data_IF_821325658580
#
_entry.id   IF_821325658580
#
_cell.length_a   1.000
_cell.length_b   1.000
_cell.length_c   1.000
_cell.angle_alpha   90.00
_cell.angle_beta   90.00
_cell.angle_gamma   90.00
#
_symmetry.space_group_name_H-M   'P 1'
#
loop_
_entity.id
_entity.type
_entity.pdbx_description
1 polymer ?
#
# COMPACT_ATOMS: atom_id res chain seq x y z
N UNK A 1 -30.15 -4.79 21.04
CA UNK A 1 -29.00 -3.09 21.06
C UNK A 1 -28.28 -3.12 19.63
N UNK A 2 -28.36 -1.81 19.17
CA UNK A 2 -27.72 -1.55 18.05
C UNK A 2 -26.45 -1.56 18.23
N UNK A 3 -25.33 -1.71 17.97
CA UNK A 3 -24.07 -1.65 18.41
C UNK A 3 -23.75 -0.14 17.37
N UNK A 4 -23.09 0.73 18.57
CA UNK A 4 -22.45 1.80 17.87
C UNK A 4 -21.73 1.65 16.50
N UNK A 5 -21.66 2.67 15.27
CA UNK A 5 -20.34 2.57 14.71
C UNK A 5 -19.64 2.62 14.80
N UNK A 6 -18.61 1.59 14.53
CA UNK A 6 -17.36 1.58 14.54
C UNK A 6 -16.51 2.11 13.58
N UNK A 7 -15.41 3.80 14.57
CA UNK A 7 -14.45 4.29 13.35
C UNK A 7 -13.27 3.80 13.79
N UNK A 8 -12.17 3.18 12.93
CA UNK A 8 -10.35 2.94 13.32
C UNK A 8 -10.26 4.13 12.82
N UNK A 9 -9.28 4.44 13.09
CA UNK A 9 -8.14 5.40 12.49
C UNK A 9 -6.53 4.55 12.99
N UNK A 10 -5.14 4.90 11.99
CA UNK A 10 -4.05 4.78 12.51
C UNK A 10 -3.61 4.46 13.74
N UNK A 11 -2.99 3.42 14.20
CA UNK A 11 -2.94 3.55 15.80
C UNK A 11 -1.42 4.36 16.14
N UNK A 12 -0.67 4.99 14.92
CA UNK A 12 0.46 5.69 15.24
C UNK A 12 1.17 5.98 13.98
N UNK A 13 2.00 7.14 13.97
CA UNK A 13 3.21 7.47 13.22
C UNK A 13 1.95 8.63 12.55
N UNK A 14 2.35 9.22 11.22
CA UNK A 14 2.55 10.82 10.56
C UNK A 14 0.62 10.44 9.85
N UNK A 15 0.15 8.88 9.67
CA UNK A 15 -1.08 8.82 8.93
C UNK A 15 -2.34 9.18 10.15
N UNK A 16 -1.91 8.96 11.60
CA UNK A 16 -2.58 9.08 12.63
C UNK A 16 -2.65 10.40 12.82
N UNK A 17 -1.32 11.16 13.13
CA UNK A 17 -1.59 12.68 13.04
C UNK A 17 -2.34 13.47 12.80
N UNK A 18 -1.97 13.01 11.59
CA UNK A 18 -2.61 13.84 10.53
C UNK A 18 -4.22 14.06 10.76
N UNK A 19 -4.61 12.76 10.75
CA UNK A 19 -6.08 12.02 10.84
C UNK A 19 -6.81 12.69 11.64
N UNK A 20 -6.41 12.74 12.97
CA UNK A 20 -7.06 13.39 14.24
C UNK A 20 -6.62 15.12 13.71
N UNK A 21 -5.60 15.58 13.72
CA UNK A 21 -5.91 17.31 12.86
C UNK A 21 -6.73 17.57 12.23
N UNK A 22 -7.30 16.65 10.94
CA UNK A 22 -8.37 16.61 10.11
C UNK A 22 -9.77 16.73 10.72
N UNK A 23 -9.85 15.71 11.84
CA UNK A 23 -11.30 15.49 12.55
C UNK A 23 -11.52 16.64 13.80
N UNK A 24 -10.30 16.93 14.41
CA UNK A 24 -9.63 18.00 15.06
C UNK A 24 -10.63 19.47 14.47
N UNK A 25 -9.92 20.02 13.31
CA UNK A 25 -10.38 20.74 12.07
C UNK A 25 -11.89 21.31 12.21
N UNK A 26 -12.47 19.38 11.71
CA UNK A 26 -13.73 19.56 11.89
C UNK A 26 -15.17 19.55 13.28
N UNK A 27 -13.93 19.62 14.22
CA UNK A 27 -14.84 19.55 15.97
C UNK A 27 -14.82 18.56 16.15
N UNK A 28 -14.55 17.56 15.70
CA UNK A 28 -14.21 16.05 16.41
C UNK A 28 -12.47 15.68 16.71
N UNK A 29 -12.66 16.08 17.99
CA UNK A 29 -11.52 15.60 18.80
C UNK A 29 -11.51 14.24 19.55
N UNK A 30 -10.53 13.39 19.11
CA UNK A 30 -10.28 12.32 19.44
C UNK A 30 -9.45 11.97 20.42
N UNK A 31 -9.81 11.64 21.75
CA UNK A 31 -8.96 11.65 22.68
C UNK A 31 -8.70 9.95 23.08
N UNK A 32 -7.64 9.66 23.72
CA UNK A 32 -7.24 8.04 23.50
C UNK A 32 -7.93 7.78 24.94
N UNK A 33 -8.51 6.97 25.41
CA UNK A 33 -8.74 6.17 26.77
C UNK A 33 -7.57 4.98 27.34
N UNK A 34 -7.62 5.60 28.74
CA UNK A 34 -6.64 4.61 29.19
C UNK A 34 -5.40 5.22 29.08
N UNK A 35 -4.22 4.39 28.68
CA UNK A 35 -3.01 4.96 28.46
C UNK A 35 -2.97 5.51 26.98
N UNK A 36 -1.78 6.01 26.89
CA UNK A 36 -1.31 6.67 25.26
C UNK A 36 -1.47 5.49 24.25
N UNK A 37 -1.22 4.23 24.18
CA UNK A 37 -1.06 3.23 23.77
C UNK A 37 -2.45 2.69 23.85
N UNK A 38 -3.56 3.11 24.47
CA UNK A 38 -4.78 2.42 24.70
C UNK A 38 -5.91 2.54 22.99
N UNK A 39 -6.24 1.12 22.82
CA UNK A 39 -6.91 0.67 21.94
C UNK A 39 -8.15 1.70 21.35
N UNK A 40 -9.29 1.84 22.37
CA UNK A 40 -9.81 3.03 22.14
C UNK A 40 -10.05 3.80 22.30
N UNK A 41 -10.48 4.81 22.34
CA UNK A 41 -10.98 5.94 21.82
C UNK A 41 -12.50 7.06 22.36
N UNK A 42 -12.49 8.11 22.61
CA UNK A 42 -13.52 9.12 22.31
C UNK A 42 -13.54 9.55 21.37
N UNK A 43 -14.75 10.55 20.99
CA UNK A 43 -14.89 11.31 20.19
C UNK A 43 -15.62 12.77 20.82
N UNK A 44 -15.22 13.77 20.91
CA UNK A 44 -16.05 14.66 21.42
C UNK A 44 -16.83 15.48 20.72
N UNK A 45 -18.31 15.52 21.96
CA UNK A 45 -19.43 15.64 21.23
C UNK A 45 -20.31 14.57 20.15
N UNK A 46 -19.60 12.96 20.53
CA UNK A 46 -20.66 12.44 19.67
C UNK A 46 -20.35 10.67 20.37
N UNK A 47 -21.29 10.64 21.41
CA UNK A 47 -21.14 9.25 22.14
C UNK A 47 -21.63 8.02 21.62
N UNK A 48 -22.51 8.72 20.13
CA UNK A 48 -22.94 7.70 19.05
C UNK A 48 -21.87 6.76 18.41
N UNK A 49 -20.41 7.31 18.29
CA UNK A 49 -19.71 6.20 17.65
C UNK A 49 -18.91 5.37 18.76
N UNK A 50 -17.47 3.92 18.47
CA UNK A 50 -17.35 3.45 19.15
C UNK A 50 -15.42 4.33 18.08
N UNK A 51 -14.75 4.58 18.94
CA UNK A 51 -13.39 4.73 18.21
C UNK A 51 -12.51 3.71 18.62
N UNK A 52 -11.62 3.55 17.55
CA UNK A 52 -10.85 2.48 17.90
C UNK A 52 -9.30 2.74 17.20
N UNK A 53 -8.10 2.44 17.51
CA UNK A 53 -6.68 2.25 16.70
C UNK A 53 -6.21 1.13 16.39
N UNK A 54 -6.05 1.33 14.91
CA UNK A 54 -5.51 -0.15 14.45
C UNK A 54 -4.13 -0.10 13.90
N UNK A 55 -3.50 -0.86 13.11
CA UNK A 55 -2.94 -0.73 11.99
C UNK A 55 -3.34 -0.23 10.70
N UNK A 56 -2.47 0.36 9.77
CA UNK A 56 -3.31 0.65 8.55
C UNK A 56 -3.93 0.01 7.79
N UNK A 57 -2.64 -1.40 8.10
CA UNK A 57 -3.10 -2.90 7.42
C UNK A 57 -4.43 -3.65 7.72
N UNK A 58 -4.66 -3.48 9.47
CA UNK A 58 -5.42 -3.96 9.98
C UNK A 58 -7.18 -3.63 9.68
N UNK A 59 -6.72 -1.90 9.59
CA UNK A 59 -7.91 -1.00 9.06
C UNK A 59 -8.65 -2.11 7.67
N UNK A 60 -7.51 -1.76 6.85
CA UNK A 60 -8.34 -1.97 5.20
C UNK A 60 -8.91 -4.18 5.93
N UNK A 61 -8.20 -4.80 6.38
CA UNK A 61 -9.02 -6.36 6.64
C UNK A 61 -9.57 -6.06 7.54
N UNK A 62 -9.90 -5.28 8.70
CA UNK A 62 -11.08 -4.74 9.45
C UNK A 62 -12.16 -4.56 8.31
N UNK A 63 -12.16 -3.39 7.27
CA UNK A 63 -13.68 -2.73 6.77
C UNK A 63 -13.88 -3.93 5.83
N UNK A 64 -12.90 -4.79 5.67
CA UNK A 64 -13.23 -6.22 4.47
C UNK A 64 -14.36 -7.28 5.27
N UNK A 65 -14.18 -7.51 6.22
CA UNK A 65 -14.48 -8.48 7.25
C UNK A 65 -15.73 -7.95 7.89
N UNK A 66 -16.33 -6.87 7.75
CA UNK A 66 -17.30 -5.94 8.50
C UNK A 66 -16.94 -5.93 9.72
N UNK A 67 -15.74 -6.06 10.67
CA UNK A 67 -15.26 -5.57 12.06
C UNK A 67 -15.46 -4.86 12.16
N UNK A 68 -15.30 -3.36 11.47
CA UNK A 68 -15.50 -1.83 11.60
C UNK A 68 -16.32 -1.48 10.76
N UNK A 69 -16.98 0.14 10.90
CA UNK A 69 -17.75 0.31 9.80
C UNK A 69 -17.06 1.43 9.14
N UNK A 70 -16.48 2.09 9.43
CA UNK A 70 -15.75 3.66 9.13
C UNK A 70 -13.81 3.59 9.17
N UNK A 71 -13.09 3.51 8.58
CA UNK A 71 -11.71 3.33 8.84
C UNK A 71 -10.97 4.77 7.90
N UNK A 72 -9.76 5.28 8.51
CA UNK A 72 -8.72 6.17 7.62
C UNK A 72 -7.70 5.07 7.52
N UNK A 73 -7.04 4.88 5.92
CA UNK A 73 -6.07 3.87 5.43
C UNK A 73 -5.82 4.22 4.28
N UNK A 74 -4.79 3.71 3.65
CA UNK A 74 -3.77 4.11 2.90
C UNK A 74 -4.55 3.54 1.31
N UNK A 75 -4.83 4.11 0.28
CA UNK A 75 -5.69 4.09 -0.40
C UNK A 75 -4.92 2.12 -1.31
N UNK A 76 -3.60 2.53 -0.97
CA UNK A 76 -2.60 1.02 -1.44
C UNK A 76 -2.85 -0.04 -0.43
N UNK A 77 -3.15 -0.01 0.93
CA UNK A 77 -3.87 -1.25 1.65
C UNK A 77 -5.09 -1.65 1.27
N UNK A 78 -5.93 -0.96 1.00
CA UNK A 78 -7.33 -1.17 0.62
C UNK A 78 -7.29 -1.59 -0.59
N UNK A 79 -6.49 -1.49 -1.85
CA UNK A 79 -6.69 -2.08 -3.17
C UNK A 79 -6.03 -3.39 -3.16
N UNK A 80 -5.21 -3.45 -2.58
CA UNK A 80 -4.49 -4.59 -2.16
C UNK A 80 -5.14 -5.63 -0.97
N UNK A 81 -6.00 -5.29 -0.27
CA UNK A 81 -7.10 -6.17 0.73
C UNK A 81 -8.17 -6.88 0.41
N UNK A 82 -8.76 -5.79 -0.54
CA UNK A 82 -9.94 -5.56 -1.40
C UNK A 82 -9.84 -6.02 -2.94
N UNK A 83 -10.40 -6.85 -3.34
CA UNK A 83 -10.59 -7.16 -4.70
C UNK A 83 -11.34 -5.76 -5.39
N UNK A 84 -11.14 -5.19 -6.80
CA UNK A 84 -11.88 -4.31 -7.31
C UNK A 84 -13.65 -4.26 -7.60
N UNK A 85 -13.58 -5.82 -7.57
CA UNK A 85 -14.76 -6.27 -7.86
C UNK A 85 -15.71 -6.26 -6.42
N UNK A 86 -15.40 -6.55 -5.54
CA UNK A 86 -15.55 -6.46 -4.36
C UNK A 86 -16.02 -5.60 -4.21
N UNK A 87 -17.85 -5.32 -3.30
CA UNK A 87 -18.51 -3.97 -3.29
C UNK A 87 -18.81 -3.73 -1.86
N UNK A 88 -17.82 -4.53 -0.88
CA UNK A 88 -18.29 -4.30 0.44
C UNK A 88 -17.47 -3.02 1.52
N UNK A 89 -16.64 -2.30 0.47
CA UNK A 89 -16.22 -1.03 1.51
C UNK A 89 -16.23 -0.34 0.15
N UNK A 90 -16.68 1.19 0.80
CA UNK A 90 -16.60 2.31 -0.54
C UNK A 90 -15.58 3.19 0.11
N UNK A 91 -14.82 4.04 -1.59
CA UNK A 91 -14.00 4.78 -0.60
C UNK A 91 -14.58 6.26 -1.00
N UNK A 92 -14.78 6.81 0.00
CA UNK A 92 -16.10 8.03 0.27
C UNK A 92 -14.99 9.20 -0.01
N UNK A 93 -14.00 9.18 0.60
CA UNK A 93 -13.13 10.09 0.37
C UNK A 93 -11.98 10.28 0.32
N UNK A 94 -10.67 10.85 -0.63
CA UNK A 94 -9.22 11.00 -0.57
C UNK A 94 -8.91 12.13 0.17
N UNK A 95 -8.50 11.68 1.68
CA UNK A 95 -8.10 13.03 2.54
C UNK A 95 -7.18 13.93 2.67
N UNK A 96 -5.95 13.88 1.06
CA UNK A 96 -4.95 14.87 0.88
C UNK A 96 -3.87 14.80 1.32
N UNK A 97 -3.53 13.50 2.04
CA UNK A 97 -2.68 13.57 2.70
C UNK A 97 -1.78 12.09 2.89
N UNK A 98 -0.54 11.80 3.52
CA UNK A 98 0.19 10.24 3.62
C UNK A 98 0.54 9.70 1.92
N UNK A 99 0.95 10.46 0.97
CA UNK A 99 1.31 10.40 0.06
C UNK A 99 2.41 9.44 -0.50
N UNK A 100 2.10 8.75 -1.29
CA UNK A 100 3.17 7.62 -1.40
C UNK A 100 2.72 7.15 -3.19
N UNK A 101 3.42 6.46 -3.80
CA UNK A 101 3.37 5.74 -5.04
C UNK A 101 3.73 3.88 -4.37
N UNK A 102 3.00 3.36 -5.35
CA UNK A 102 3.17 2.09 -5.15
C UNK A 102 3.77 2.17 -7.04
N UNK A 103 5.29 1.62 -7.47
CA UNK A 103 5.98 1.64 -8.40
C UNK A 103 6.88 0.20 -8.76
N UNK A 104 6.89 -0.12 -10.15
CA UNK A 104 7.73 -1.27 -10.27
C UNK A 104 9.16 -0.18 -10.49
N UNK A 105 10.35 -0.93 -9.46
CA UNK A 105 11.23 -0.27 -9.85
C UNK A 105 12.69 -1.17 -10.08
N UNK A 106 13.50 -1.29 -10.89
CA UNK A 106 14.71 -1.99 -11.25
C UNK A 106 16.26 -1.24 -10.82
N UNK A 107 17.24 -2.23 -10.78
CA UNK A 107 18.58 -1.46 -11.20
C UNK A 107 18.65 -0.45 -12.06
N UNK A 108 19.39 0.09 -11.60
CA UNK A 108 20.05 1.63 -12.49
C UNK A 108 20.83 1.58 -13.63
N UNK A 109 21.22 0.18 -13.66
CA UNK A 109 22.34 -0.35 -14.29
C UNK A 109 21.75 -0.95 -15.39
N UNK A 110 20.39 -1.21 -15.41
CA UNK A 110 19.53 -1.64 -16.60
C UNK A 110 19.10 0.01 -17.69
N UNK A 111 20.51 0.02 -18.58
CA UNK A 111 20.15 1.71 -19.55
C UNK A 111 19.35 1.30 -20.36
N UNK A 112 18.99 0.58 -21.33
CA UNK A 112 17.64 0.31 -22.01
C UNK A 112 16.42 -0.51 -21.55
N UNK A 113 16.07 -0.08 -20.23
CA UNK A 113 14.94 -0.59 -19.90
C UNK A 113 14.06 0.75 -19.37
N UNK A 114 13.20 0.94 -20.09
CA UNK A 114 12.32 2.83 -19.00
C UNK A 114 11.61 2.43 -19.36
N UNK A 115 10.56 1.41 -19.58
CA UNK A 115 9.19 0.68 -19.69
C UNK A 115 8.65 -0.48 -19.47
N UNK A 116 7.34 -0.87 -18.89
CA UNK A 116 7.18 -1.81 -18.60
C UNK A 116 7.28 -3.12 -20.04
N UNK A 117 7.48 -2.03 -21.35
CA UNK A 117 7.15 -3.04 -22.31
C UNK A 117 8.39 -3.65 -22.49
N UNK A 118 9.76 -2.47 -22.06
CA UNK A 118 11.15 -3.11 -22.08
C UNK A 118 11.16 -4.11 -21.07
N UNK A 119 10.56 -4.01 -20.68
CA UNK A 119 10.69 -5.13 -19.36
C UNK A 119 9.88 -6.39 -19.76
N UNK A 120 9.01 -6.42 -20.32
CA UNK A 120 8.25 -7.83 -21.05
C UNK A 120 9.40 -8.54 -21.44
N UNK A 121 9.67 -7.67 -22.43
CA UNK A 121 10.86 -8.29 -23.14
C UNK A 121 11.89 -8.92 -22.67
N UNK A 122 12.67 -8.25 -21.89
CA UNK A 122 13.39 -8.92 -20.32
C UNK A 122 13.20 -10.33 -19.65
N UNK A 123 11.32 -10.37 -19.36
CA UNK A 123 10.89 -11.04 -18.68
C UNK A 123 11.30 -12.63 -19.84
N UNK A 124 10.37 -12.21 -20.47
CA UNK A 124 10.75 -13.24 -22.13
C UNK A 124 11.61 -13.91 -22.62
N UNK A 125 13.04 -13.32 -22.56
CA UNK A 125 14.02 -13.43 -22.95
C UNK A 125 14.55 -14.28 -21.85
N UNK A 126 14.53 -13.66 -20.64
CA UNK A 126 14.97 -14.08 -19.03
C UNK A 126 14.16 -15.92 -19.56
N UNK A 127 13.08 -16.04 -19.40
CA UNK A 127 12.48 -17.00 -19.77
C UNK A 127 13.33 -18.41 -20.69
N UNK A 128 12.86 -17.99 -21.70
CA UNK A 128 13.90 -18.91 -22.77
C UNK A 128 14.96 -19.06 -22.35
N UNK A 129 15.84 -18.07 -21.78
CA UNK A 129 17.44 -18.76 -21.51
C UNK A 129 17.22 -19.45 -20.06
N UNK A 130 16.31 -19.67 -19.02
CA UNK A 130 16.64 -20.37 -17.92
C UNK A 130 15.32 -21.15 -17.85
N UNK A 131 14.23 -21.24 -18.54
CA UNK A 131 13.25 -21.91 -17.95
C UNK A 131 12.54 -21.63 -16.74
N UNK A 132 12.23 -20.32 -16.23
CA UNK A 132 12.00 -20.31 -15.32
C UNK A 132 11.56 -18.79 -15.27
N UNK A 133 10.67 -18.09 -14.84
CA UNK A 133 10.37 -16.25 -14.64
C UNK A 133 11.55 -15.42 -13.70
N UNK A 134 10.97 -14.55 -14.33
CA UNK A 134 11.67 -13.64 -13.79
C UNK A 134 11.60 -13.10 -12.67
N UNK A 135 12.33 -12.78 -11.27
CA UNK A 135 11.63 -12.43 -9.79
C UNK A 135 11.30 -10.74 -9.77
N UNK A 136 10.00 -11.13 -9.49
CA UNK A 136 9.59 -9.64 -8.80
C UNK A 136 9.23 -9.76 -7.35
N UNK A 137 10.24 -8.86 -6.39
CA UNK A 137 9.82 -8.91 -5.41
C UNK A 137 8.77 -7.86 -4.65
N UNK A 138 7.98 -8.35 -3.80
CA UNK A 138 7.00 -7.22 -3.25
C UNK A 138 6.06 -7.69 -2.40
N UNK A 139 5.49 -6.88 -1.22
CA UNK A 139 4.32 -7.24 -0.94
C UNK A 139 2.89 -7.28 -0.92
N UNK A 140 2.70 -6.23 -2.49
CA UNK A 140 1.69 -6.03 -2.88
C UNK A 140 1.18 -6.81 -4.27
N UNK A 141 1.01 -8.37 -3.77
CA UNK A 141 0.69 -9.23 -4.48
C UNK A 141 -0.46 -8.92 -5.83
N UNK A 142 -1.41 -8.48 -5.11
CA UNK A 142 -2.80 -8.55 -5.88
C UNK A 142 -2.60 -6.76 -6.57
N UNK A 143 -2.01 -5.92 -6.17
CA UNK A 143 -2.05 -4.72 -7.17
C UNK A 143 -0.84 -5.15 -8.37
N UNK A 144 0.47 -5.83 -7.78
CA UNK A 144 1.78 -6.23 -8.75
C UNK A 144 0.88 -7.45 -10.09
N UNK A 145 0.07 -8.08 -9.56
CA UNK A 145 -0.44 -9.21 -10.74
C UNK A 145 -1.26 -8.05 -11.62
N UNK A 146 -2.50 -7.87 -11.24
CA UNK A 146 -3.53 -6.90 -12.10
C UNK A 146 -2.70 -5.85 -12.84
N UNK A 147 -1.38 -4.90 -12.14
CA UNK A 147 -0.91 -4.30 -13.32
C UNK A 147 0.07 -4.42 -14.42
N UNK A 148 0.81 -6.15 -13.61
CA UNK A 148 1.60 -6.94 -14.59
C UNK A 148 0.54 -7.11 -16.05
N UNK A 149 -0.44 -7.63 -15.63
CA UNK A 149 -1.48 -8.16 -16.52
C UNK A 149 -1.95 -6.90 -17.62
N UNK A 150 -2.46 -5.68 -17.03
CA UNK A 150 -3.07 -4.94 -17.18
C UNK A 150 -1.81 -4.41 -18.57
N UNK A 151 -0.34 -4.00 -18.62
CA UNK A 151 0.70 -4.00 -19.14
C UNK A 151 0.83 -5.11 -19.94
N UNK A 152 0.56 -5.98 -19.92
CA UNK A 152 0.93 -7.45 -20.92
C UNK A 152 2.27 -7.95 -20.62
N UNK A 153 2.51 -7.53 -19.50
CA UNK A 153 4.14 -8.40 -18.90
C UNK A 153 3.62 -10.17 -18.38
N UNK A 154 4.75 -10.81 -19.24
CA UNK A 154 4.66 -12.67 -19.32
C UNK A 154 6.13 -12.97 -18.51
N UNK A 155 5.96 -13.83 -18.46
CA UNK A 155 7.74 -14.79 -17.94
C UNK A 155 7.68 -14.16 -16.96
N UNK A 156 7.18 -13.83 -16.01
CA UNK A 156 7.89 -13.31 -14.27
C UNK A 156 7.05 -14.74 -13.58
N UNK A 157 7.73 -14.11 -12.20
CA UNK A 157 6.96 -14.73 -11.07
C UNK A 157 7.09 -13.83 -9.80
N UNK A 158 6.13 -13.73 -9.18
CA UNK A 158 6.20 -12.98 -8.19
C UNK A 158 7.19 -13.63 -6.80
N UNK A 159 7.51 -13.13 -6.09
CA UNK A 159 8.24 -13.18 -4.70
C UNK A 159 7.89 -12.63 -3.84
N UNK A 160 7.23 -12.80 -2.27
CA UNK A 160 6.75 -12.31 -1.23
C UNK A 160 7.88 -11.61 -0.64
N UNK A 161 7.93 -10.76 -0.26
CA UNK A 161 9.23 -9.58 0.27
C UNK A 161 8.34 -8.56 1.59
N UNK A 162 8.36 -9.32 3.07
CA UNK A 162 7.80 -8.33 3.50
C UNK A 162 8.24 -7.41 4.09
N UNK A 163 9.64 -7.36 3.77
CA UNK A 163 10.25 -6.10 4.06
C UNK A 163 11.98 -6.00 3.74
N UNK A 164 12.45 -4.86 3.61
CA UNK A 164 13.17 -4.36 2.82
C UNK A 164 13.44 -4.91 1.67
N UNK A 165 12.13 -4.29 0.67
CA UNK A 165 12.34 -5.10 -0.89
C UNK A 165 13.01 -4.44 -1.73
N UNK A 166 13.60 -3.29 -1.53
CA UNK A 166 14.81 -2.33 -2.30
C UNK A 166 16.43 -3.26 -1.78
N UNK A 167 16.53 -4.00 -1.11
CA UNK A 167 17.17 -4.55 -1.13
C UNK A 167 17.49 -6.09 -2.05
N UNK A 168 16.31 -6.58 -2.39
CA UNK A 168 15.78 -7.94 -3.15
C UNK A 168 17.04 -7.70 -4.23
N UNK A 169 17.41 -6.49 -5.37
CA UNK A 169 18.01 -7.14 -6.47
C UNK A 169 19.47 -7.02 -5.83
N UNK A 170 19.82 -6.05 -4.52
CA UNK A 170 21.50 -6.42 -4.45
C UNK A 170 21.52 -7.84 -3.96
N UNK A 171 20.78 -8.35 -3.45
CA UNK A 171 20.74 -9.41 -2.58
C UNK A 171 20.77 -10.81 -3.52
N UNK A 172 20.25 -10.47 -4.86
CA UNK A 172 20.16 -11.30 -5.67
C UNK A 172 19.02 -12.53 -5.80
N UNK A 173 18.03 -11.82 -4.87
CA UNK A 173 16.60 -12.72 -4.40
C UNK A 173 15.87 -12.54 -5.09
N UNK A 174 15.96 -11.02 -6.12
CA UNK A 174 14.65 -10.78 -7.33
C UNK A 174 15.73 -9.95 -8.16
N UNK A 175 14.88 -9.61 -9.54
CA UNK A 175 15.41 -8.76 -10.33
C UNK A 175 14.75 -7.32 -10.26
N UNK A 176 13.73 -7.40 -10.08
CA UNK A 176 12.76 -6.49 -9.92
C UNK A 176 12.26 -6.39 -8.90
N UNK A 177 11.47 -5.12 -8.39
CA UNK A 177 10.01 -4.92 -7.25
C UNK A 177 9.79 -4.47 -7.44
N UNK A 178 8.40 -4.31 -6.74
CA UNK A 178 7.45 -3.17 -6.79
C UNK A 178 6.99 -2.89 -5.42
N UNK A 179 7.25 -1.47 -4.85
CA UNK A 179 7.27 -1.20 -3.73
C UNK A 179 6.40 0.11 -3.32
N UNK A 180 5.90 0.68 -2.45
CA UNK A 180 5.67 1.84 -2.19
C UNK A 180 6.87 3.25 -1.84
N UNK A 181 6.92 3.89 -2.42
CA UNK A 181 7.78 5.15 -2.00
C UNK A 181 7.20 6.57 -2.19
N UNK A 182 7.72 7.11 -1.21
CA UNK A 182 6.89 8.86 -1.53
C UNK A 182 7.89 9.78 -1.82
N UNK A 183 9.17 9.31 -2.04
CA UNK A 183 10.19 10.58 -2.42
C UNK A 183 11.19 9.84 -3.35
N UNK A 184 11.24 8.66 -3.56
CA UNK A 184 12.15 7.77 -3.95
C UNK A 184 13.41 7.36 -3.52
N UNK A 185 14.02 8.28 -2.64
CA UNK A 185 14.93 8.47 -1.80
C UNK A 185 15.59 6.91 -1.55
N UNK A 186 14.63 6.07 -1.05
CA UNK A 186 14.84 4.66 -0.56
C UNK A 186 15.48 3.97 -1.72
N UNK A 187 14.96 3.91 -2.70
CA UNK A 187 15.13 3.45 -4.09
C UNK A 187 16.48 3.85 -4.70
N UNK A 188 16.78 5.49 -4.50
CA UNK A 188 18.04 5.66 -5.39
C UNK A 188 19.55 5.42 -4.28
N UNK A 189 19.21 5.22 -2.93
CA UNK A 189 19.96 5.17 -2.29
C UNK A 189 20.55 3.44 -2.15
N UNK A 190 19.72 2.70 -2.81
CA UNK A 190 19.88 1.31 -2.94
C UNK A 190 20.46 0.58 -4.67
N UNK A 191 20.45 2.29 -5.72
CA UNK A 191 20.96 2.30 -6.86
C UNK A 191 19.92 1.89 -7.95
N UNK A 192 18.31 2.31 -7.82
CA UNK A 192 17.05 1.58 -8.69
C UNK A 192 16.48 2.60 -9.14
N UNK A 193 15.86 2.58 -10.37
CA UNK A 193 15.04 3.60 -10.54
C UNK A 193 13.66 2.69 -11.30
N UNK A 194 12.90 3.70 -11.30
CA UNK A 194 11.88 3.72 -11.20
C UNK A 194 10.98 3.57 -12.88
N UNK A 195 10.55 2.42 -13.92
CA UNK A 195 10.35 2.65 -14.96
C UNK A 195 9.40 3.89 -15.06
N UNK A 196 9.21 4.27 -16.33
CA UNK A 196 8.43 5.43 -17.06
C UNK A 196 7.11 5.44 -16.63
N UNK A 197 6.43 4.05 -17.13
CA UNK A 197 5.12 3.64 -17.32
C UNK A 197 5.12 2.89 -16.00
N UNK A 198 5.54 2.93 -14.92
CA UNK A 198 5.69 1.58 -14.25
C UNK A 198 5.30 2.37 -12.52
N UNK A 199 4.31 3.33 -13.06
CA UNK A 199 3.28 3.90 -11.34
C UNK A 199 2.17 2.82 -11.37
N UNK A 200 2.00 2.32 -10.63
CA UNK A 200 0.37 1.28 -10.44
C UNK A 200 -0.28 1.97 -9.66
N UNK A 201 0.24 2.82 -8.84
CA UNK A 201 -1.22 3.51 -7.74
C UNK A 201 -0.29 4.70 -6.90
N UNK A 202 -1.14 6.20 -7.40
CA UNK A 202 -0.91 6.94 -6.29
C UNK A 202 -1.63 6.77 -5.57
N UNK A 203 -0.67 6.40 -3.85
CA UNK A 203 -1.89 6.16 -2.80
C UNK A 203 -1.98 7.52 -2.17
N UNK A 204 -2.60 7.72 -1.19
CA UNK A 204 -3.22 8.38 0.19
C UNK A 204 -3.98 8.20 0.83
N UNK A 205 -4.28 8.73 2.27
CA UNK A 205 -5.03 8.40 3.26
C UNK A 205 -6.82 8.80 2.18
#
# INVERSE_FOLDING_TARGET
MKKNPVLALPSKGRLMEKAQELLAAAGYRIERTGSARGYRGQMSGRDDFDVVFLSASEIASSLKDGKIDLGVTGEDLLRETIAATDKVVDLETKLGFGHADVVVALPECWLDVATMADLDEVCVEWYARHGRGLRVATKYMALTRRFFAEKGVTGYRIIESPGATEGAPANGTAQVIVDITSTGSTLKANRLKILDDGIILRSQA
#
